data_IF_056922747266
#
_entry.id   IF_056922747266
#
_cell.length_a   1.000
_cell.length_b   1.000
_cell.length_c   1.000
_cell.angle_alpha   90.00
_cell.angle_beta   90.00
_cell.angle_gamma   90.00
#
_symmetry.space_group_name_H-M   'P 1'
#
loop_
_entity.id
_entity.type
_entity.pdbx_description
1 polymer ?
#
# COMPACT_ATOMS: atom_id res chain seq x y z
N UNK A 1 -28.77 7.67 -25.91
CA UNK A 1 -27.77 7.09 -25.35
C UNK A 1 -27.64 5.70 -24.81
N UNK A 2 -26.95 4.61 -25.58
CA UNK A 2 -27.43 3.32 -25.96
C UNK A 2 -26.74 2.30 -24.92
N UNK A 3 -27.10 1.90 -24.05
CA UNK A 3 -26.90 1.10 -22.64
C UNK A 3 -26.05 0.33 -23.14
N UNK A 4 -25.32 -0.25 -24.26
CA UNK A 4 -24.34 -0.95 -25.47
C UNK A 4 -22.84 -0.16 -24.88
N UNK A 5 -22.99 1.51 -25.11
CA UNK A 5 -21.76 1.98 -24.97
C UNK A 5 -21.21 2.16 -23.20
N UNK A 6 -22.01 2.22 -22.42
CA UNK A 6 -21.85 2.23 -21.33
C UNK A 6 -21.60 0.79 -20.74
N UNK A 7 -21.30 -0.35 -20.92
CA UNK A 7 -21.37 -1.64 -20.50
C UNK A 7 -19.94 -1.67 -20.99
N UNK A 8 -19.51 -0.96 -22.85
CA UNK A 8 -18.08 -1.80 -23.54
C UNK A 8 -17.38 -0.68 -22.85
N UNK A 9 -18.08 0.60 -22.14
CA UNK A 9 -16.63 1.75 -21.64
C UNK A 9 -16.44 1.53 -19.88
N UNK A 10 -17.69 0.73 -19.65
CA UNK A 10 -17.33 0.07 -18.01
C UNK A 10 -16.25 -1.26 -18.17
N UNK A 11 -16.60 -2.06 -19.29
CA UNK A 11 -15.59 -3.42 -19.27
C UNK A 11 -14.43 -2.70 -19.82
N UNK A 12 -13.93 -1.77 -20.42
CA UNK A 12 -12.59 -1.59 -20.82
C UNK A 12 -11.94 -0.95 -19.98
N UNK A 13 -12.44 -0.10 -18.79
CA UNK A 13 -12.29 0.29 -17.61
C UNK A 13 -11.35 -0.83 -16.94
N UNK A 14 -12.12 -2.01 -16.55
CA UNK A 14 -11.91 -3.31 -15.85
C UNK A 14 -10.36 -3.97 -16.04
N UNK A 15 -9.96 -3.79 -17.97
CA UNK A 15 -9.38 -4.19 -17.98
C UNK A 15 -8.02 -3.28 -17.88
N UNK A 16 -8.20 -1.82 -17.98
CA UNK A 16 -7.48 -1.01 -18.10
C UNK A 16 -6.71 -1.18 -16.86
N UNK A 17 -7.67 -1.60 -15.54
CA UNK A 17 -6.94 -1.76 -14.18
C UNK A 17 -6.36 -2.11 -14.34
N UNK A 18 -7.48 -3.83 -14.69
CA UNK A 18 -6.57 -5.31 -14.66
C UNK A 18 -5.13 -5.07 -15.17
N UNK A 19 -4.91 -4.27 -16.30
CA UNK A 19 -3.52 -4.11 -16.55
C UNK A 19 -2.41 -3.21 -16.19
N UNK A 20 -2.78 -2.36 -15.37
CA UNK A 20 -2.13 -1.70 -14.00
C UNK A 20 -1.58 -2.69 -12.93
N UNK A 21 -2.84 -3.25 -12.48
CA UNK A 21 -2.17 -4.13 -11.21
C UNK A 21 -1.23 -5.35 -11.64
N UNK A 22 -1.76 -5.91 -13.41
CA UNK A 22 -0.78 -6.79 -13.20
C UNK A 22 1.28 -5.87 -13.61
N UNK A 23 1.23 -4.79 -14.01
CA UNK A 23 2.27 -4.01 -14.20
C UNK A 23 3.08 -3.56 -12.83
N UNK A 24 2.37 -3.81 -11.83
CA UNK A 24 2.59 -3.74 -10.43
C UNK A 24 2.64 -4.99 -9.48
N UNK A 25 2.45 -6.08 -10.26
CA UNK A 25 2.98 -7.24 -9.87
C UNK A 25 1.72 -7.82 -8.67
N UNK A 26 0.89 -7.64 -9.11
CA UNK A 26 -0.33 -8.00 -8.39
C UNK A 26 -1.01 -9.34 -8.29
N UNK A 27 -1.13 -10.00 -7.49
CA UNK A 27 -2.21 -11.56 -7.81
C UNK A 27 -2.88 -11.52 -8.26
N UNK A 28 -3.08 -12.59 -8.94
CA UNK A 28 -4.79 -13.11 -9.61
C UNK A 28 -5.67 -12.69 -8.35
N UNK A 29 -6.10 -12.75 -7.21
CA UNK A 29 -6.82 -12.59 -6.43
C UNK A 29 -7.04 -11.14 -5.77
N UNK A 30 -6.18 -10.69 -5.94
CA UNK A 30 -5.98 -8.96 -5.87
C UNK A 30 -6.68 -7.83 -6.95
N UNK A 31 -6.15 -8.71 -8.21
CA UNK A 31 -7.21 -8.31 -9.73
C UNK A 31 -8.48 -8.75 -9.68
N UNK A 32 -8.52 -9.90 -8.89
CA UNK A 32 -10.18 -10.18 -9.39
C UNK A 32 -11.00 -9.41 -8.13
N UNK A 33 -10.34 -8.95 -7.20
CA UNK A 33 -10.92 -8.32 -5.99
C UNK A 33 -11.55 -7.02 -6.31
N UNK A 34 -10.45 -6.21 -6.87
CA UNK A 34 -10.75 -5.33 -7.66
C UNK A 34 -11.19 -4.74 -9.06
N UNK A 35 -11.24 -5.64 -9.81
CA UNK A 35 -12.14 -5.36 -10.92
C UNK A 35 -13.50 -6.46 -11.57
N UNK A 36 -13.14 -7.30 -10.67
CA UNK A 36 -14.79 -8.29 -10.62
C UNK A 36 -14.32 -9.25 -12.12
N UNK A 37 -12.53 -9.18 -12.85
CA UNK A 37 -13.14 -10.28 -13.83
C UNK A 37 -13.00 -11.65 -13.40
N UNK A 38 -13.00 -12.66 -14.29
CA UNK A 38 -12.75 -14.03 -14.09
C UNK A 38 -11.49 -14.25 -13.76
N UNK A 39 -11.10 -15.36 -13.27
CA UNK A 39 -9.73 -15.63 -13.21
C UNK A 39 -9.03 -16.00 -15.22
N UNK A 40 -9.98 -16.60 -15.63
CA UNK A 40 -10.05 -17.05 -17.19
C UNK A 40 -9.92 -15.69 -17.96
N UNK A 41 -10.23 -14.52 -17.55
CA UNK A 41 -10.19 -13.61 -18.54
C UNK A 41 -9.22 -12.73 -18.12
N UNK A 42 -8.57 -12.79 -16.54
CA UNK A 42 -7.18 -12.07 -16.01
C UNK A 42 -6.18 -13.01 -16.46
N UNK A 43 -6.06 -14.76 -17.13
CA UNK A 43 -5.21 -15.14 -17.32
C UNK A 43 -5.08 -15.16 -19.18
N UNK A 44 -6.00 -14.52 -19.76
CA UNK A 44 -6.12 -14.33 -20.93
C UNK A 44 -5.38 -12.72 -21.19
N UNK A 45 -5.89 -12.30 -20.59
CA UNK A 45 -5.06 -10.89 -20.63
C UNK A 45 -3.67 -10.70 -20.07
N UNK A 46 -3.26 -11.44 -18.87
CA UNK A 46 -1.80 -11.62 -18.94
C UNK A 46 -0.78 -12.24 -19.73
N UNK A 47 -1.48 -13.43 -20.56
CA UNK A 47 -1.44 -14.01 -22.08
C UNK A 47 -0.57 -13.00 -22.86
N UNK A 48 -1.71 -12.60 -23.45
CA UNK A 48 -1.80 -11.20 -24.39
C UNK A 48 -0.96 -9.85 -23.68
N UNK A 49 -0.80 -9.21 -22.80
CA UNK A 49 0.45 -8.81 -22.41
C UNK A 49 1.87 -9.24 -22.47
N UNK A 50 1.84 -10.75 -21.52
CA UNK A 50 3.62 -10.58 -22.18
C UNK A 50 3.58 -11.40 -23.20
N UNK A 51 2.78 -11.57 -24.15
CA UNK A 51 3.12 -11.73 -25.68
C UNK A 51 3.32 -10.24 -26.22
N UNK A 52 3.03 -9.36 -25.76
CA UNK A 52 2.87 -7.90 -26.39
C UNK A 52 4.15 -6.98 -25.99
N UNK A 53 5.05 -7.25 -24.84
CA UNK A 53 6.28 -7.17 -24.58
C UNK A 53 7.05 -8.11 -24.55
N UNK A 54 8.23 -7.75 -25.29
CA UNK A 54 9.36 -8.84 -25.73
C UNK A 54 10.46 -8.74 -24.72
N UNK A 55 9.84 -8.23 -23.61
CA UNK A 55 11.25 -7.58 -22.28
C UNK A 55 10.50 -7.97 -21.12
N UNK A 56 11.24 -9.06 -20.14
CA UNK A 56 11.21 -9.91 -19.08
C UNK A 56 9.66 -10.09 -18.55
N UNK A 57 9.37 -11.33 -18.22
CA UNK A 57 7.99 -11.70 -17.76
C UNK A 57 7.76 -11.57 -16.65
N UNK A 58 6.96 -10.48 -16.21
CA UNK A 58 6.55 -9.80 -14.96
C UNK A 58 6.08 -11.70 -13.75
N UNK A 59 6.90 -10.81 -12.96
CA UNK A 59 7.46 -12.16 -11.67
C UNK A 59 5.36 -12.34 -10.97
N UNK A 60 5.20 -13.81 -11.51
CA UNK A 60 4.07 -14.25 -10.95
C UNK A 60 4.65 -14.81 -8.82
N UNK A 61 3.92 -14.07 -8.29
CA UNK A 61 3.83 -14.35 -7.18
C UNK A 61 2.73 -15.26 -6.59
N UNK A 62 2.82 -16.57 -6.41
CA UNK A 62 1.91 -17.62 -5.61
C UNK A 62 2.06 -17.65 -4.47
N UNK A 63 0.93 -18.05 -4.04
CA UNK A 63 0.93 -18.27 -2.35
C UNK A 63 -0.33 -17.45 -1.76
N UNK A 64 -0.23 -17.41 -0.52
CA UNK A 64 -1.32 -16.87 0.87
C UNK A 64 -0.57 -15.48 0.39
N UNK A 65 -1.57 -14.40 0.45
CA UNK A 65 -1.60 -13.07 0.25
C UNK A 65 -0.91 -12.67 1.89
N UNK A 66 0.16 -11.58 2.16
CA UNK A 66 0.04 -11.14 3.23
C UNK A 66 -0.81 -11.02 4.41
N UNK A 67 -0.67 -11.73 5.87
CA UNK A 67 -1.30 -11.27 6.17
C UNK A 67 -1.13 -10.62 8.21
N UNK A 68 0.72 -10.59 8.45
CA UNK A 68 1.32 -9.99 9.43
C UNK A 68 1.64 -8.72 9.51
N UNK A 69 1.14 -7.69 9.81
CA UNK A 69 1.22 -6.39 10.40
C UNK A 69 3.01 -6.16 10.81
N UNK A 70 3.24 -6.98 11.62
CA UNK A 70 4.84 -7.34 11.57
C UNK A 70 6.21 -7.04 10.67
N UNK A 71 5.28 -7.63 9.67
CA UNK A 71 6.20 -7.04 8.35
C UNK A 71 6.60 -6.04 8.20
N UNK A 72 6.15 -4.57 8.62
CA UNK A 72 6.37 -3.17 8.70
C UNK A 72 7.18 -2.66 9.41
N UNK A 73 7.34 -3.81 10.76
CA UNK A 73 7.79 -3.40 11.85
C UNK A 73 9.42 -3.81 11.79
N UNK A 74 9.41 -4.77 10.82
CA UNK A 74 10.86 -5.22 11.24
C UNK A 74 12.03 -4.31 10.81
N UNK A 75 12.25 -3.31 9.93
CA UNK A 75 13.16 -2.87 9.55
C UNK A 75 12.86 -1.25 9.78
N UNK A 76 14.01 -0.32 10.23
CA UNK A 76 13.71 1.17 10.04
C UNK A 76 13.25 1.79 8.83
N UNK A 77 14.04 1.06 8.01
CA UNK A 77 13.56 1.56 6.68
C UNK A 77 12.42 0.74 6.27
N UNK A 78 12.07 0.04 6.54
CA UNK A 78 10.80 -0.43 5.85
C UNK A 78 9.35 -0.09 6.45
N UNK A 79 9.58 0.56 7.49
CA UNK A 79 8.56 1.81 8.47
C UNK A 79 8.91 2.54 8.22
N UNK A 80 9.72 3.33 7.77
CA UNK A 80 9.44 4.54 6.87
C UNK A 80 9.06 4.68 5.71
N UNK A 81 9.33 3.67 5.00
CA UNK A 81 8.52 3.53 3.17
C UNK A 81 7.34 3.35 3.66
N UNK A 82 7.26 2.39 4.72
CA UNK A 82 5.94 2.07 5.09
C UNK A 82 4.80 3.48 5.59
N UNK A 83 5.36 3.94 6.27
CA UNK A 83 4.53 5.32 6.39
C UNK A 83 4.53 6.58 5.44
N UNK A 84 5.47 6.43 4.43
CA UNK A 84 5.63 7.22 3.68
C UNK A 84 4.29 6.83 2.46
N UNK A 85 4.34 5.38 2.63
CA UNK A 85 3.04 4.86 1.44
C UNK A 85 1.68 5.19 2.17
N UNK A 86 1.86 4.77 3.64
CA UNK A 86 0.69 5.40 3.67
C UNK A 86 -0.02 6.91 3.85
N UNK A 87 0.96 8.15 4.09
CA UNK A 87 0.82 8.91 4.07
C UNK A 87 0.41 9.65 2.12
N UNK A 88 0.92 8.77 1.30
CA UNK A 88 -0.06 8.77 -0.04
C UNK A 88 -1.02 8.62 -0.10
N UNK A 89 -1.43 7.80 0.41
CA UNK A 89 -3.11 6.73 0.65
C UNK A 89 -3.81 7.98 1.25
N UNK A 90 -3.58 8.51 2.46
CA UNK A 90 -4.02 9.98 2.93
C UNK A 90 -4.42 10.89 1.66
N UNK A 91 -2.90 11.27 0.88
CA UNK A 91 -2.86 12.26 -0.12
C UNK A 91 -3.90 12.01 -1.31
N UNK A 92 -4.08 10.28 -1.62
CA UNK A 92 -4.85 10.11 -2.57
C UNK A 92 -6.63 10.05 -2.04
N UNK A 93 -6.50 10.39 -0.92
CA UNK A 93 -8.73 10.17 -0.16
C UNK A 93 -8.48 8.60 -0.47
N UNK A 94 -7.21 7.69 -0.21
CA UNK A 94 -7.94 6.24 0.10
C UNK A 94 -8.50 5.78 1.72
N UNK A 95 -7.98 7.10 2.62
CA UNK A 95 -7.66 7.01 3.94
C UNK A 95 -8.30 8.72 4.31
N UNK A 96 -8.88 8.88 5.46
CA UNK A 96 -8.92 9.78 6.04
C UNK A 96 -8.69 9.93 7.93
N UNK A 97 -8.20 11.23 8.03
CA UNK A 97 -7.73 11.13 9.39
C UNK A 97 -9.33 11.46 9.98
N UNK A 98 -9.12 10.97 11.21
CA UNK A 98 -10.51 11.41 11.87
C UNK A 98 -9.95 11.15 13.46
N UNK A 99 -10.59 12.04 14.44
CA UNK A 99 -10.19 12.21 16.16
C UNK A 99 -10.06 10.81 16.53
N UNK A 100 -10.69 9.92 15.77
CA UNK A 100 -10.90 8.04 16.54
C UNK A 100 -9.74 7.56 16.05
N UNK A 101 -8.92 7.93 14.64
CA UNK A 101 -7.99 7.45 13.87
C UNK A 101 -8.07 7.24 12.68
N UNK A 102 -7.90 6.05 11.87
CA UNK A 102 -7.50 6.72 10.23
C UNK A 102 -9.03 5.72 9.40
N UNK A 103 -10.26 6.51 8.93
CA UNK A 103 -11.25 5.62 8.12
C UNK A 103 -10.62 5.40 6.65
N UNK A 104 -11.47 4.13 6.29
CA UNK A 104 -11.23 3.75 5.01
C UNK A 104 -12.06 4.81 3.90
N UNK A 105 -11.75 5.56 2.76
CA UNK A 105 -12.83 5.95 2.19
C UNK A 105 -12.71 5.31 1.09
N UNK A 106 -11.91 3.95 0.52
CA UNK A 106 -11.85 3.39 -0.72
C UNK A 106 -13.18 2.45 -0.26
N UNK A 107 -13.86 2.14 -1.54
CA UNK A 107 -14.42 1.04 -1.68
C UNK A 107 -13.83 -0.33 -2.58
N UNK A 108 -14.09 -1.26 -2.08
CA UNK A 108 -13.38 -2.59 -2.74
C UNK A 108 -14.47 -3.15 -3.92
N UNK A 109 -13.78 -3.41 -4.94
CA UNK A 109 -14.77 -3.47 -6.16
C UNK A 109 -14.78 -2.39 -7.13
N UNK A 110 -14.31 -1.28 -6.38
CA UNK A 110 -14.51 0.21 -7.20
C UNK A 110 -13.12 0.80 -8.07
N UNK A 111 -13.25 0.24 -9.49
CA UNK A 111 -12.37 1.15 -10.72
C UNK A 111 -12.19 2.30 -9.75
N UNK A 112 -12.71 3.18 -9.85
CA UNK A 112 -11.76 4.49 -9.04
C UNK A 112 -10.74 4.57 -7.93
N UNK A 113 -11.47 3.64 -6.92
CA UNK A 113 -10.51 3.33 -5.74
C UNK A 113 -9.22 2.38 -5.97
N UNK A 114 -9.70 1.27 -7.00
CA UNK A 114 -8.42 0.86 -7.40
C UNK A 114 -7.68 1.11 -8.47
N UNK A 115 -8.15 2.59 -8.77
CA UNK A 115 -7.05 3.21 -9.48
C UNK A 115 -5.88 4.42 -8.84
N UNK A 116 -6.87 4.68 -7.67
CA UNK A 116 -6.03 5.87 -6.74
C UNK A 116 -5.11 5.11 -6.07
N UNK A 117 -5.32 2.89 -5.28
CA UNK A 117 -4.65 2.96 -4.62
C UNK A 117 -3.51 2.02 -6.26
N UNK A 118 -3.76 2.19 -7.42
CA UNK A 118 -2.37 1.84 -8.13
C UNK A 118 -1.31 3.21 -8.10
N UNK A 119 -2.05 4.19 -8.09
CA UNK A 119 -1.42 6.33 -8.27
C UNK A 119 -0.68 5.75 -7.24
N UNK A 120 -0.89 5.95 -5.70
CA UNK A 120 -0.67 5.63 -4.75
C UNK A 120 0.82 4.92 -4.37
N UNK A 121 0.63 3.89 -5.47
CA UNK A 121 1.77 3.10 -5.25
C UNK A 121 2.82 3.29 -6.18
N UNK A 122 1.86 3.59 -7.39
CA UNK A 122 3.00 3.92 -8.58
C UNK A 122 4.07 5.09 -8.17
N UNK A 123 3.33 6.22 -7.06
CA UNK A 123 4.36 7.15 -6.74
C UNK A 123 5.12 6.79 -5.40
N UNK A 124 5.24 6.22 -4.87
CA UNK A 124 5.46 4.76 -3.79
C UNK A 124 6.91 4.56 -4.46
N UNK A 125 7.01 3.50 -5.74
CA UNK A 125 7.57 3.25 -6.79
C UNK A 125 8.82 4.25 -6.93
N UNK A 126 8.11 5.38 -7.49
CA UNK A 126 9.02 6.41 -8.09
C UNK A 126 9.84 7.38 -6.82
N UNK A 127 9.41 7.18 -5.55
CA UNK A 127 9.75 7.59 -4.55
C UNK A 127 10.99 6.92 -3.85
N UNK A 128 11.23 5.60 -4.04
CA UNK A 128 11.91 5.16 -3.16
C UNK A 128 13.00 4.14 -4.48
N UNK A 129 13.55 4.25 -4.57
CA UNK A 129 14.75 3.24 -5.83
C UNK A 129 16.14 2.36 -4.73
N UNK A 130 16.00 1.10 -4.36
CA UNK A 130 14.66 0.13 -4.73
C UNK A 130 13.54 0.21 -3.69
N UNK A 131 12.12 -0.02 -4.10
CA UNK A 131 10.84 -0.12 -3.52
C UNK A 131 11.09 -1.64 -2.76
N UNK A 132 11.28 -2.05 -1.23
CA UNK A 132 10.98 -2.53 -0.75
C UNK A 132 9.45 -3.35 -0.27
N UNK A 133 8.62 -2.54 -1.01
CA UNK A 133 7.05 -2.92 -0.08
C UNK A 133 6.75 -3.67 -1.59
N UNK A 134 6.35 -4.94 -2.26
CA UNK A 134 5.75 -4.93 -3.20
C UNK A 134 4.21 -4.55 -3.04
N UNK A 135 3.63 -4.49 -4.61
CA UNK A 135 2.35 -4.29 -4.27
C UNK A 135 1.12 -5.27 -3.34
N UNK A 136 1.30 -6.25 -2.63
CA UNK A 136 0.36 -6.87 -1.97
C UNK A 136 0.77 -6.35 -0.57
N UNK A 137 1.67 -6.14 0.10
CA UNK A 137 2.12 -5.53 1.19
C UNK A 137 1.32 -4.05 1.05
N UNK A 138 1.96 -3.64 0.16
CA UNK A 138 1.06 -1.93 0.15
C UNK A 138 -0.31 -2.27 -0.31
N UNK A 139 -1.10 -3.07 -0.77
CA UNK A 139 -2.35 -3.27 -0.44
C UNK A 139 -2.86 -3.89 1.05
N UNK A 140 -2.07 -5.10 1.96
CA UNK A 140 -2.19 -5.14 3.13
C UNK A 140 -2.37 -4.15 3.82
N UNK A 141 -1.59 -2.66 3.76
CA UNK A 141 -1.03 -1.90 4.67
C UNK A 141 -2.19 -1.21 5.08
N UNK A 142 -2.87 -0.53 3.90
CA UNK A 142 -4.08 0.18 3.73
C UNK A 142 -5.26 -0.76 4.14
N UNK A 143 -5.11 -1.75 4.20
CA UNK A 143 -6.49 -2.80 4.71
C UNK A 143 -6.54 -2.86 6.00
N UNK A 144 -5.01 -3.11 6.98
CA UNK A 144 -4.32 -3.25 7.98
C UNK A 144 -5.13 -1.52 8.81
N UNK A 145 -4.51 -0.39 8.13
CA UNK A 145 -4.87 0.61 8.47
C UNK A 145 -6.14 1.12 8.95
N UNK A 146 -7.03 0.51 7.37
CA UNK A 146 -8.35 0.92 7.42
C UNK A 146 -9.02 -0.24 8.89
N UNK A 147 -8.58 -1.02 9.16
CA UNK A 147 -9.26 -1.71 10.30
C UNK A 147 -8.71 -1.25 11.63
N UNK A 148 -7.78 -0.39 12.03
CA UNK A 148 -7.31 0.35 13.26
C UNK A 148 -7.00 -0.48 14.57
N UNK A 149 -6.87 -2.00 13.94
CA UNK A 149 -7.30 -2.74 14.90
C UNK A 149 -5.63 -3.11 15.43
N UNK A 150 -4.34 -3.34 14.84
CA UNK A 150 -3.30 -3.49 14.74
C UNK A 150 -2.18 -2.23 14.53
N UNK A 151 -2.55 -1.41 13.39
CA UNK A 151 -1.03 -0.31 12.90
C UNK A 151 -2.41 1.05 13.41
N UNK A 152 -2.02 1.69 13.27
CA UNK A 152 -2.52 3.26 13.09
C UNK A 152 -1.27 4.40 12.63
N UNK A 153 -1.80 5.33 12.24
CA UNK A 153 -0.64 6.68 12.07
C UNK A 153 -0.71 7.47 13.33
N UNK A 154 0.70 8.13 13.62
CA UNK A 154 1.42 8.98 14.40
C UNK A 154 1.90 10.14 13.42
N UNK A 155 2.45 11.13 14.44
CA UNK A 155 3.42 12.27 14.08
C UNK A 155 4.37 12.05 15.13
N UNK A 156 5.88 12.01 15.05
CA UNK A 156 6.74 11.64 15.47
C UNK A 156 7.09 12.95 16.26
N UNK A 157 7.45 12.59 17.76
CA UNK A 157 7.39 13.87 18.76
C UNK A 157 8.74 14.83 18.02
N UNK A 158 9.56 14.45 18.42
CA UNK A 158 11.00 14.98 17.65
C UNK A 158 11.06 15.56 16.37
N UNK A 159 11.18 14.97 15.29
CA UNK A 159 10.89 15.42 14.00
C UNK A 159 9.67 15.58 13.10
N UNK A 160 8.42 15.55 13.93
CA UNK A 160 7.14 15.89 13.06
C UNK A 160 6.81 15.46 12.16
N UNK A 161 7.02 14.01 11.59
CA UNK A 161 7.02 13.53 10.51
C UNK A 161 6.14 12.14 10.94
N UNK A 162 5.92 11.35 9.93
CA UNK A 162 4.51 10.69 9.95
C UNK A 162 5.15 9.38 10.04
N UNK A 163 4.37 8.34 10.92
CA UNK A 163 5.29 7.40 11.33
C UNK A 163 4.20 6.54 11.24
N UNK A 164 4.33 5.06 11.34
CA UNK A 164 3.27 3.63 11.78
C UNK A 164 3.61 3.47 13.20
N UNK A 165 2.45 3.22 13.57
CA UNK A 165 2.50 3.12 14.98
C UNK A 165 1.73 1.71 15.44
N UNK A 166 2.25 0.82 16.02
CA UNK A 166 1.91 -0.49 16.36
C UNK A 166 0.55 -0.54 17.49
N UNK A 167 -0.20 -0.10 17.83
CA UNK A 167 -1.13 -0.75 18.56
C UNK A 167 -1.64 -1.83 19.59
N UNK A 168 -0.99 -2.83 19.32
CA UNK A 168 -0.35 -3.98 20.36
C UNK A 168 0.76 -3.72 20.89
N UNK A 169 2.02 -2.89 20.40
CA UNK A 169 3.36 -2.99 21.03
C UNK A 169 3.42 -2.06 22.00
N UNK A 170 4.13 -1.28 22.86
CA UNK A 170 4.39 0.09 23.86
C UNK A 170 4.17 1.13 22.97
N UNK A 171 3.56 2.04 23.29
CA UNK A 171 3.32 3.63 22.62
C UNK A 171 4.84 4.07 22.46
N UNK A 172 5.37 3.94 21.16
CA UNK A 172 6.22 4.88 21.34
C UNK A 172 6.47 6.52 20.37
N UNK A 173 7.00 6.98 21.03
CA UNK A 173 6.63 8.58 20.79
C UNK A 173 7.76 9.24 19.90
N UNK A 174 8.67 8.36 19.24
CA UNK A 174 9.82 8.23 18.35
C UNK A 174 9.80 7.61 17.13
N UNK A 175 10.01 8.28 15.72
CA UNK A 175 10.08 7.33 14.53
C UNK A 175 10.89 6.46 14.95
N UNK A 176 11.45 5.35 13.89
CA UNK A 176 12.49 4.48 13.90
C UNK A 176 13.67 5.52 14.06
N UNK A 177 13.61 6.30 13.17
CA UNK A 177 15.11 6.65 12.73
C UNK A 177 15.64 7.60 14.39
N UNK A 178 14.64 8.19 15.00
CA UNK A 178 14.50 9.11 16.15
C UNK A 178 15.16 8.43 17.21
N UNK A 179 14.37 7.15 16.78
CA UNK A 179 14.84 6.27 17.97
C UNK A 179 16.36 5.63 18.16
N UNK A 180 16.79 5.25 16.90
CA UNK A 180 17.88 4.70 16.54
C UNK A 180 19.06 5.84 16.56
N UNK A 181 18.88 7.52 16.60
CA UNK A 181 19.38 8.44 16.96
C UNK A 181 19.75 8.78 18.32
N UNK A 182 18.81 8.28 18.88
CA UNK A 182 18.69 8.51 20.61
C UNK A 182 19.56 7.21 21.05
N UNK A 183 19.75 5.73 20.41
CA UNK A 183 21.01 5.07 21.08
C UNK A 183 21.95 5.02 20.82
N UNK A 184 22.39 5.80 19.70
CA UNK A 184 24.16 5.74 18.87
C UNK A 184 24.00 7.40 19.38
N UNK A 185 23.45 8.44 20.14
CA UNK A 185 23.93 9.72 20.99
C UNK A 185 24.61 9.68 21.95
N UNK A 186 25.51 10.05 22.25
CA UNK A 186 27.13 10.43 22.93
C UNK A 186 26.33 11.14 24.58
N UNK A 187 26.48 10.09 25.32
CA UNK A 187 26.16 10.99 27.26
C UNK A 187 24.49 10.24 26.94
N UNK A 188 24.50 9.40 28.47
CA UNK A 188 24.64 9.79 29.75
C UNK A 188 24.57 10.68 30.45
N UNK A 189 24.50 11.98 30.03
CA UNK A 189 24.68 12.97 31.28
C UNK A 189 23.48 14.13 31.22
N UNK A 190 23.52 14.23 32.19
CA UNK A 190 22.46 15.29 33.08
C UNK A 190 20.84 15.30 32.60
N UNK A 191 20.24 14.33 34.03
CA UNK A 191 18.82 15.50 34.28
C UNK A 191 19.46 16.14 35.10
N UNK A 192 18.61 17.25 35.23
CA UNK A 192 18.92 18.16 36.31
C UNK A 192 17.82 17.88 36.99
N UNK A 193 17.64 18.04 38.77
CA UNK A 193 16.99 17.74 39.87
C UNK A 193 15.91 18.58 39.88
#
# INVERSE_FOLDING_TARGET
>A
MRISDDRYTRDRLRFDLALRLIRLEARTCTIRLWTGLSDDRIRKLYRSYASERDRTPVPRHRGKSPRQTAYFFRNPERQFQAAQLASLYLLHGLLDPTPAGIEAHYKIGSLESGLLLCRAYEAYVDLHEPARISFEHAWFLLLALARHTEIDLARCAPCGGVQLRDLLARRDAACAYCRLESLDGPGGANAPC
#
